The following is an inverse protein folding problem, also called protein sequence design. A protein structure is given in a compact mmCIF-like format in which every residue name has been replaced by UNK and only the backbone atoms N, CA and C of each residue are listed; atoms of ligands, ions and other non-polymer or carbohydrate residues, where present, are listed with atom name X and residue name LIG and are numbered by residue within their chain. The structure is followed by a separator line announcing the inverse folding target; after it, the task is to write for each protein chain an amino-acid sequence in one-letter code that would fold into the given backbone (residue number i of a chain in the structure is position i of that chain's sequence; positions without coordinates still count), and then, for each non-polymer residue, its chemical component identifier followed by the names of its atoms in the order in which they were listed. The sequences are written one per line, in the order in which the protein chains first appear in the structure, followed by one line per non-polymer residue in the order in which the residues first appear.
data_IF_504185804516
#
_entry.id   IF_504185804516
#
_cell.length_a   1.000
_cell.length_b   1.000
_cell.length_c   1.000
_cell.angle_alpha   90.00
_cell.angle_beta   90.00
_cell.angle_gamma   90.00
#
_symmetry.space_group_name_H-M   'P 1'
#
loop_
_entity.id
_entity.type
_entity.pdbx_description
1 polymer ?
#
# COMPACT_ATOMS: atom_id res chain seq x y z
N UNK A 1 -14.27 -57.61 -18.83
CA UNK A 1 -14.13 -56.46 -20.06
C UNK A 1 -13.48 -55.22 -18.48
N UNK A 2 -12.44 -54.81 -19.04
CA UNK A 2 -11.36 -54.01 -18.29
C UNK A 2 -12.03 -52.79 -17.82
N UNK A 3 -12.13 -52.50 -16.53
CA UNK A 3 -12.23 -51.09 -15.90
C UNK A 3 -10.91 -50.00 -16.56
N UNK A 4 -12.09 -49.18 -17.25
CA UNK A 4 -11.24 -47.85 -16.98
C UNK A 4 -11.74 -46.50 -16.35
N UNK A 5 -11.35 -46.91 -15.16
CA UNK A 5 -10.57 -45.18 -14.09
C UNK A 5 -10.43 -44.19 -15.17
N UNK A 6 -11.28 -42.86 -15.46
CA UNK A 6 -11.03 -41.91 -16.06
C UNK A 6 -10.20 -40.57 -15.32
N UNK A 7 -8.85 -40.77 -15.00
CA UNK A 7 -8.39 -40.02 -14.48
C UNK A 7 -8.38 -38.47 -15.02
N UNK A 8 -9.24 -37.93 -14.49
CA UNK A 8 -9.59 -36.71 -14.84
C UNK A 8 -8.34 -36.00 -13.99
N UNK A 9 -7.27 -35.47 -13.71
CA UNK A 9 -6.40 -34.66 -13.15
C UNK A 9 -6.58 -33.58 -13.67
N UNK A 10 -7.80 -32.83 -12.67
CA UNK A 10 -7.52 -31.37 -13.29
C UNK A 10 -6.76 -30.47 -12.07
N UNK A 11 -6.01 -30.52 -12.88
CA UNK A 11 -4.66 -29.05 -12.23
C UNK A 11 -5.48 -27.65 -11.90
N UNK A 12 -6.63 -27.64 -10.54
CA UNK A 12 -6.99 -26.30 -10.64
C UNK A 12 -5.93 -25.00 -10.64
N UNK A 13 -5.77 -24.26 -11.26
CA UNK A 13 -5.27 -23.29 -11.30
C UNK A 13 -5.65 -22.50 -10.20
N UNK A 14 -5.52 -22.90 -8.73
CA UNK A 14 -6.43 -21.84 -7.43
C UNK A 14 -6.84 -20.92 -7.85
N UNK A 15 -7.69 -20.50 -7.90
CA UNK A 15 -8.64 -19.47 -8.16
C UNK A 15 -8.00 -18.02 -7.23
N UNK A 16 -7.20 -17.24 -7.92
CA UNK A 16 -6.81 -16.20 -6.64
C UNK A 16 -7.63 -15.34 -5.79
N UNK A 17 -7.48 -15.62 -4.29
CA UNK A 17 -8.48 -15.18 -3.39
C UNK A 17 -8.60 -13.64 -3.84
N UNK A 18 -9.66 -12.68 -3.48
CA UNK A 18 -9.60 -11.29 -4.10
C UNK A 18 -8.39 -10.68 -2.77
N UNK A 19 -8.50 -11.36 -1.74
CA UNK A 19 -7.20 -10.87 -0.83
C UNK A 19 -5.91 -11.29 -1.19
N UNK A 20 -5.58 -12.18 -1.90
CA UNK A 20 -3.82 -12.79 -2.45
C UNK A 20 -3.79 -11.17 -3.26
N UNK A 21 -4.66 -11.20 -4.73
CA UNK A 21 -4.84 -10.02 -5.57
C UNK A 21 -4.50 -8.37 -4.78
N UNK A 22 -5.39 -7.97 -3.86
CA UNK A 22 -4.95 -7.05 -3.06
C UNK A 22 -3.64 -6.65 -2.19
N UNK A 23 -3.27 -8.53 -1.89
CA UNK A 23 -2.09 -8.28 -1.17
C UNK A 23 -0.79 -8.33 -2.22
N UNK A 24 -1.38 -8.51 -3.59
CA UNK A 24 -0.21 -8.50 -4.78
C UNK A 24 -0.22 -6.94 -4.60
N UNK A 25 -0.85 -6.17 -5.12
CA UNK A 25 -1.32 -4.88 -5.43
C UNK A 25 -0.32 -4.06 -4.06
N UNK A 26 -0.70 -4.34 -3.01
CA UNK A 26 -0.38 -3.86 -1.92
C UNK A 26 1.00 -3.93 -1.64
N UNK A 27 1.72 -4.96 -2.34
CA UNK A 27 3.55 -4.98 -2.65
C UNK A 27 4.19 -4.63 -3.41
N UNK A 28 3.36 -4.36 -4.57
CA UNK A 28 4.03 -3.76 -5.53
C UNK A 28 4.24 -2.39 -5.31
N UNK A 29 3.03 -1.20 -4.74
CA UNK A 29 2.75 0.11 -4.67
C UNK A 29 3.84 0.20 -3.53
N UNK A 30 4.05 -0.29 -2.27
CA UNK A 30 4.71 -0.47 -0.99
C UNK A 30 6.42 -0.57 -1.73
N UNK A 31 6.83 -1.47 -2.95
CA UNK A 31 8.29 -2.01 -3.43
C UNK A 31 7.86 -0.21 -4.32
N UNK A 32 7.86 0.32 -4.61
CA UNK A 32 8.09 1.57 -5.50
C UNK A 32 8.56 2.21 -4.49
N UNK A 33 7.83 2.80 -3.49
CA UNK A 33 8.37 3.59 -2.43
C UNK A 33 10.32 2.85 -2.11
N UNK A 34 10.15 1.61 -2.17
CA UNK A 34 11.66 1.47 -1.94
C UNK A 34 12.70 1.55 -3.07
N UNK A 35 12.21 1.16 -4.17
CA UNK A 35 12.44 1.43 -5.36
C UNK A 35 13.05 3.55 -5.50
N UNK A 36 12.10 3.72 -5.23
CA UNK A 36 12.13 5.30 -5.30
C UNK A 36 13.90 5.56 -4.14
N UNK A 37 13.72 4.78 -2.57
CA UNK A 37 14.69 5.26 -2.25
C UNK A 37 15.93 4.64 -2.31
N UNK A 38 16.01 3.46 -2.81
CA UNK A 38 17.44 2.89 -3.63
C UNK A 38 18.13 3.13 -4.39
N UNK A 39 16.98 3.83 -5.86
CA UNK A 39 17.36 4.27 -7.39
C UNK A 39 17.80 5.82 -6.98
N UNK A 40 16.95 6.26 -5.93
CA UNK A 40 16.65 7.62 -6.72
C UNK A 40 16.89 8.82 -5.33
N UNK A 41 16.67 8.50 -4.08
CA UNK A 41 17.24 8.84 -3.13
C UNK A 41 19.01 8.80 -2.85
N UNK A 42 19.34 9.50 -2.84
CA UNK A 42 20.67 9.91 -2.36
C UNK A 42 21.05 10.31 -1.42
N UNK A 43 20.44 11.21 -0.57
CA UNK A 43 20.79 11.53 0.53
C UNK A 43 19.57 11.90 1.60
N UNK A 44 20.04 12.09 2.54
CA UNK A 44 18.60 11.91 4.37
C UNK A 44 18.24 13.69 3.56
N UNK A 45 18.90 14.35 3.26
CA UNK A 45 18.60 15.66 2.78
C UNK A 45 17.38 16.08 2.10
N UNK A 46 17.07 15.03 1.26
CA UNK A 46 16.13 14.91 0.21
C UNK A 46 14.91 14.47 -0.02
N UNK A 47 14.87 13.73 1.58
CA UNK A 47 13.74 12.84 2.67
C UNK A 47 13.02 14.33 3.23
N UNK A 48 13.56 15.00 3.28
CA UNK A 48 13.21 16.28 4.92
C UNK A 48 12.89 17.67 4.10
N UNK A 49 13.58 17.33 2.77
CA UNK A 49 13.30 19.00 1.90
C UNK A 49 11.33 19.49 1.99
N UNK A 50 11.28 20.29 2.25
CA UNK A 50 10.15 21.36 2.02
C UNK A 50 9.81 21.10 0.53
N UNK A 51 8.86 20.72 0.41
CA UNK A 51 8.09 20.67 -0.87
C UNK A 51 7.70 22.75 -1.10
N UNK A 52 8.11 23.24 -2.13
CA UNK A 52 7.47 24.55 -2.37
C UNK A 52 6.00 24.51 -2.88
N UNK A 53 5.50 23.54 -3.08
CA UNK A 53 3.98 23.28 -3.84
C UNK A 53 3.22 22.68 -3.21
N UNK A 54 3.43 22.15 -2.07
CA UNK A 54 3.00 21.26 -0.90
C UNK A 54 3.33 21.61 0.53
N UNK A 55 2.96 23.28 0.48
CA UNK A 55 3.55 23.50 2.35
C UNK A 55 3.59 22.63 3.13
N UNK A 56 4.46 22.50 4.11
CA UNK A 56 4.65 21.63 5.20
C UNK A 56 4.79 19.87 4.85
N UNK A 57 5.04 19.82 3.71
CA UNK A 57 5.41 18.21 3.11
C UNK A 57 6.62 17.68 2.54
N UNK A 58 7.16 16.42 3.17
CA UNK A 58 8.26 16.01 2.29
C UNK A 58 7.76 15.08 2.20
N UNK A 59 9.08 14.31 1.12
CA UNK A 59 8.84 12.96 0.71
C UNK A 59 8.71 12.05 2.13
N UNK A 60 10.03 12.14 3.08
CA UNK A 60 9.87 11.18 3.74
C UNK A 60 8.56 11.13 5.04
N UNK A 61 8.05 12.34 5.07
CA UNK A 61 6.51 12.40 5.71
C UNK A 61 5.19 11.64 4.80
N UNK A 62 5.36 12.25 3.41
CA UNK A 62 4.49 10.97 2.73
C UNK A 62 4.53 9.35 2.59
N UNK A 63 6.21 8.99 2.52
CA UNK A 63 6.36 7.72 2.92
C UNK A 63 6.23 7.00 4.37
N UNK A 64 6.05 8.25 5.45
CA UNK A 64 5.50 7.47 6.92
C UNK A 64 4.19 7.43 6.32
N UNK A 65 3.30 8.25 5.96
CA UNK A 65 1.82 8.27 6.34
C UNK A 65 1.06 7.34 5.61
N UNK A 66 1.94 7.05 4.02
CA UNK A 66 1.21 5.63 3.11
C UNK A 66 1.63 3.76 4.18
N UNK A 67 2.70 4.30 4.27
CA UNK A 67 3.02 2.82 5.50
C UNK A 67 2.14 2.54 6.44
N UNK A 68 1.58 3.81 7.35
CA UNK A 68 0.72 3.57 8.60
C UNK A 68 -0.71 3.17 8.03
N UNK A 69 -1.29 3.89 6.89
CA UNK A 69 -2.63 2.88 6.54
C UNK A 69 -2.10 1.41 6.84
N UNK A 70 -1.86 0.64 6.10
CA UNK A 70 -1.16 -0.43 5.97
C UNK A 70 -1.34 -0.60 7.41
N UNK A 71 -0.52 -0.31 8.60
CA UNK A 71 -0.34 -0.95 9.57
C UNK A 71 -1.38 -0.63 10.75
N UNK A 72 -2.09 0.37 10.60
CA UNK A 72 -2.76 0.58 11.41
C UNK A 72 -4.14 -0.35 11.32
N UNK A 73 -4.03 -0.70 9.75
CA UNK A 73 -5.08 -1.54 9.18
C UNK A 73 -4.61 -3.29 10.15
N UNK A 74 -3.61 -3.27 9.73
CA UNK A 74 -2.76 -4.54 10.40
C UNK A 74 -2.59 -4.59 11.71
N UNK A 75 -2.69 -3.91 13.02
CA UNK A 75 -2.69 -3.87 13.70
C UNK A 75 -4.13 -4.09 14.58
N UNK A 76 -5.01 -3.37 13.84
CA UNK A 76 -6.68 -3.38 13.85
C UNK A 76 -6.91 -4.75 14.28
N UNK A 77 -6.67 -5.50 12.94
CA UNK A 77 -6.91 -7.10 12.69
C UNK A 77 -6.29 -7.90 13.69
N UNK A 78 -5.27 -7.59 13.48
CA UNK A 78 -4.21 -8.31 15.16
C UNK A 78 -4.99 -8.48 16.37
N UNK A 79 -5.80 -6.95 16.60
CA UNK A 79 -5.68 -6.92 18.19
C UNK A 79 -7.54 -7.72 18.45
N UNK A 80 -7.68 -7.96 19.81
CA UNK A 80 -9.38 -8.86 19.85
C UNK A 80 -10.19 -8.00 19.36
N UNK A 81 -11.64 -8.50 18.32
CA UNK A 81 -12.80 -7.84 18.08
C UNK A 81 -13.63 -7.35 19.43
N UNK A 82 -14.10 -6.65 19.20
CA UNK A 82 -14.80 -5.68 18.49
C UNK A 82 -13.36 -4.75 17.31
N UNK A 83 -13.53 -5.06 16.36
CA UNK A 83 -12.07 -4.16 15.97
C UNK A 83 -12.88 -3.42 15.07
N UNK A 84 -12.07 -2.01 15.91
CA UNK A 84 -12.33 -0.22 15.61
C UNK A 84 -10.93 -0.03 15.08
N UNK A 85 -11.19 0.83 13.55
CA UNK A 85 -10.18 1.26 12.87
C UNK A 85 -10.33 2.62 12.88
N UNK A 86 -8.92 2.94 13.24
CA UNK A 86 -8.70 5.03 12.82
C UNK A 86 -7.11 5.05 12.19
N UNK A 87 -7.71 5.81 11.32
CA UNK A 87 -6.00 6.08 10.18
C UNK A 87 -5.65 7.61 11.05
N UNK A 88 -6.30 8.56 11.85
CA UNK A 88 -5.98 9.58 12.73
C UNK A 88 -4.60 9.33 13.63
N UNK A 89 -5.12 8.33 13.82
CA UNK A 89 -3.82 7.52 15.10
C UNK A 89 -2.32 7.91 14.47
N UNK A 90 -1.67 8.57 15.13
CA UNK A 90 0.05 8.84 14.77
C UNK A 90 0.48 8.38 15.22
N UNK A 91 1.39 7.31 14.23
CA UNK A 91 2.15 6.32 15.00
C UNK A 91 3.62 7.34 14.89
N UNK A 92 3.99 7.52 16.49
CA UNK A 92 5.65 8.43 16.21
C UNK A 92 6.75 7.69 15.85
N UNK A 93 6.91 7.28 15.01
CA UNK A 93 7.50 6.22 13.93
C UNK A 93 8.26 7.48 13.35
N UNK A 94 9.11 8.12 13.97
CA UNK A 94 9.78 9.55 13.10
C UNK A 94 11.18 8.93 12.33
N UNK A 95 11.90 8.29 12.60
CA UNK A 95 13.04 7.83 12.24
C UNK A 95 13.20 7.36 10.36
N UNK A 96 12.02 7.15 9.84
CA UNK A 96 12.01 7.38 8.86
C UNK A 96 11.16 8.04 8.16
N UNK A 97 10.64 9.31 8.59
CA UNK A 97 10.91 10.28 7.74
C UNK A 97 11.78 11.12 7.61
N UNK A 98 13.02 10.80 7.97
CA UNK A 98 14.59 11.86 7.99
C UNK A 98 15.64 10.70 7.43
N UNK A 99 15.39 9.54 7.76
CA UNK A 99 16.40 8.65 7.07
C UNK A 99 15.90 7.45 6.39
N UNK A 100 16.34 7.39 4.72
CA UNK A 100 16.56 6.66 4.16
C UNK A 100 16.54 5.21 4.11
N UNK A 101 17.95 4.31 4.99
CA UNK A 101 17.63 3.14 5.77
C UNK A 101 16.78 2.82 6.46
N UNK A 102 16.34 4.24 7.28
CA UNK A 102 15.20 3.76 8.01
C UNK A 102 13.57 3.70 7.16
N UNK A 103 13.48 4.30 6.50
CA UNK A 103 12.35 4.70 6.04
C UNK A 103 12.31 3.14 4.84
N UNK A 104 13.28 2.79 4.08
CA UNK A 104 13.34 1.79 3.60
C UNK A 104 13.18 0.38 4.18
N UNK A 105 13.56 0.11 5.41
CA UNK A 105 13.19 -0.74 6.15
C UNK A 105 12.03 -0.76 6.74
N UNK A 106 11.27 0.49 7.02
CA UNK A 106 10.27 0.39 7.28
C UNK A 106 9.15 -0.35 6.37
N UNK A 107 9.53 0.33 5.32
CA UNK A 107 8.65 -0.68 4.52
C UNK A 107 8.62 -1.91 3.82
N UNK A 108 9.81 -2.59 4.26
CA UNK A 108 10.02 -3.42 3.41
C UNK A 108 9.50 -4.04 5.01
N UNK A 109 9.17 -4.67 6.42
CA UNK A 109 8.57 -4.52 7.66
C UNK A 109 7.30 -4.53 7.20
N UNK A 110 6.63 -3.83 6.96
CA UNK A 110 5.51 -3.38 6.70
C UNK A 110 5.00 -4.96 5.64
N UNK A 111 5.16 -5.02 4.29
CA UNK A 111 5.68 -5.89 3.00
C UNK A 111 5.46 -7.37 3.99
N UNK A 112 6.00 -7.93 5.03
CA UNK A 112 6.85 -9.01 5.69
C UNK A 112 5.19 -8.91 6.29
N UNK A 113 4.55 -7.89 7.84
CA UNK A 113 3.46 -7.97 8.32
C UNK A 113 2.32 -8.25 7.30
N UNK A 114 2.31 -7.77 6.00
CA UNK A 114 1.09 -7.85 4.82
C UNK A 114 1.13 -9.21 4.48
N UNK A 115 2.32 -9.97 4.20
CA UNK A 115 2.19 -11.43 3.57
C UNK A 115 2.25 -12.13 5.13
N UNK A 116 2.45 -11.77 6.38
CA UNK A 116 2.06 -12.28 7.55
C UNK A 116 0.56 -12.68 8.15
N UNK A 117 0.16 -11.82 7.58
CA UNK A 117 -1.45 -11.57 7.84
C UNK A 117 -2.85 -11.85 7.00
N UNK A 118 -2.42 -11.45 5.76
CA UNK A 118 -3.73 -11.42 4.77
C UNK A 118 -3.93 -12.39 4.33
N UNK A 119 -2.41 -13.36 4.05
CA UNK A 119 -3.09 -15.09 3.89
C UNK A 119 -4.18 -15.58 4.75
N UNK A 120 -4.39 -15.63 6.34
CA UNK A 120 -5.18 -15.68 6.99
C UNK A 120 -6.49 -14.56 7.37
N UNK A 121 -6.64 -13.85 6.84
CA UNK A 121 -7.50 -13.30 7.19
C UNK A 121 -9.08 -13.04 6.47
N UNK A 122 -9.71 -13.16 6.89
CA UNK A 122 -11.38 -13.17 5.72
C UNK A 122 -11.63 -11.36 5.06
N UNK A 123 -11.69 -11.16 3.69
CA UNK A 123 -11.79 -9.87 3.00
C UNK A 123 -13.18 -9.15 3.71
N UNK A 124 -14.36 -10.13 3.87
CA UNK A 124 -15.44 -9.87 4.90
C UNK A 124 -15.80 -9.55 6.13
N UNK A 125 -14.58 -9.52 6.43
CA UNK A 125 -14.48 -9.19 8.32
C UNK A 125 -14.65 -8.07 8.64
N UNK A 126 -15.85 -7.80 9.40
CA UNK A 126 -16.47 -6.50 9.39
C UNK A 126 -15.45 -5.86 10.48
N UNK A 127 -15.12 -4.27 10.27
CA UNK A 127 -15.26 -3.46 11.03
C UNK A 127 -15.85 -1.71 11.40
N UNK A 128 -15.44 -1.36 11.74
CA UNK A 128 -16.01 0.37 12.37
C UNK A 128 -14.90 0.75 12.35
N UNK A 129 -15.25 1.67 10.85
CA UNK A 129 -14.08 2.66 10.77
C UNK A 129 -14.28 4.25 11.56
N UNK A 130 -13.60 4.37 12.72
CA UNK A 130 -13.66 6.31 13.23
C UNK A 130 -12.99 7.16 12.51
N UNK A 131 -13.29 7.98 11.77
CA UNK A 131 -12.69 9.40 11.43
C UNK A 131 -13.34 10.58 11.85
N UNK A 132 -12.17 11.67 12.03
CA UNK A 132 -12.31 12.78 12.97
C UNK A 132 -12.43 13.75 11.60
N UNK A 133 -13.28 14.59 11.44
CA UNK A 133 -13.01 15.20 9.91
C UNK A 133 -14.28 17.01 10.12
N UNK A 134 -14.45 17.47 11.27
CA UNK A 134 -13.79 17.73 12.97
C UNK A 134 -14.34 17.30 13.72
N UNK A 135 -15.62 16.39 13.24
CA UNK A 135 -16.38 15.61 14.31
C UNK A 135 -16.20 14.07 14.40
N UNK A 136 -15.98 13.80 14.97
CA UNK A 136 -16.07 11.70 14.86
C UNK A 136 -17.43 11.71 14.34
N UNK A 137 -17.21 10.82 13.17
CA UNK A 137 -17.60 9.95 12.38
C UNK A 137 -17.65 8.14 12.30
N UNK A 138 -18.68 7.53 12.09
CA UNK A 138 -18.17 5.98 12.28
C UNK A 138 -18.80 5.55 11.06
N UNK A 139 -18.34 4.51 10.80
CA UNK A 139 -18.75 3.75 9.19
C UNK A 139 -18.19 2.18 9.22
N UNK A 140 -19.65 1.51 8.84
CA UNK A 140 -19.50 0.29 8.24
C UNK A 140 -18.30 0.05 7.81
N UNK A 141 -17.24 -0.89 7.63
CA UNK A 141 -16.44 -1.91 6.68
C UNK A 141 -16.26 -2.63 6.65
N UNK A 142 -15.42 -3.45 5.81
CA UNK A 142 -14.66 -4.95 5.98
C UNK A 142 -12.94 -4.42 5.47
N UNK A 143 -12.16 -5.53 6.08
CA UNK A 143 -11.12 -6.03 5.83
C UNK A 143 -10.19 -5.87 4.25
N UNK A 144 -11.25 -6.32 3.87
CA UNK A 144 -10.84 -6.09 2.36
C UNK A 144 -11.43 -4.87 1.60
N UNK A 145 -12.06 -4.22 1.97
CA UNK A 145 -12.10 -3.02 1.76
C UNK A 145 -11.06 -2.05 2.09
N UNK A 146 -10.91 -1.97 3.48
CA UNK A 146 -9.80 -1.00 3.96
C UNK A 146 -8.54 -1.73 3.73
N UNK A 147 -7.96 -2.57 3.41
CA UNK A 147 -6.97 -2.74 2.64
C UNK A 147 -6.96 -2.55 0.85
N UNK A 148 -7.92 -2.44 -0.09
CA UNK A 148 -7.80 -1.84 -0.96
C UNK A 148 -7.41 -0.19 -0.93
N UNK A 149 -8.51 0.14 -0.21
CA UNK A 149 -8.29 1.69 0.48
C UNK A 149 -6.71 2.38 0.65
N UNK A 150 -6.10 1.13 1.55
CA UNK A 150 -4.64 1.57 1.93
C UNK A 150 -3.53 1.50 0.49
N UNK A 151 -3.82 0.82 -0.21
CA UNK A 151 -3.38 0.70 -1.63
C UNK A 151 -3.79 1.88 -2.26
N UNK A 152 -4.93 2.30 -2.44
CA UNK A 152 -5.01 3.60 -3.37
C UNK A 152 -4.34 4.50 -2.44
N UNK A 153 -4.23 4.74 -1.48
CA UNK A 153 -4.37 5.99 -0.51
C UNK A 153 -2.67 6.16 -0.67
N UNK A 154 -1.45 5.40 -0.57
CA UNK A 154 -0.58 5.06 -1.06
C UNK A 154 -0.11 5.51 -2.18
N UNK A 155 -0.79 5.08 -3.23
CA UNK A 155 -0.77 5.94 -4.91
C UNK A 155 -0.96 6.96 -4.93
N UNK A 156 -1.96 7.30 -4.43
CA UNK A 156 -2.34 8.69 -4.25
C UNK A 156 -0.99 9.60 -3.30
N UNK A 157 -0.71 9.12 -2.49
CA UNK A 157 0.37 9.95 -1.96
C UNK A 157 1.74 9.76 -2.74
N UNK A 158 2.46 8.88 -3.31
CA UNK A 158 2.90 8.70 -4.16
C UNK A 158 3.21 9.80 -5.39
N UNK A 159 1.48 10.11 -5.80
CA UNK A 159 1.61 11.51 -6.84
C UNK A 159 2.27 12.64 -6.43
N UNK A 160 1.56 12.57 -5.32
CA UNK A 160 2.67 14.03 -4.33
C UNK A 160 4.21 13.64 -4.01
N UNK A 161 4.49 12.55 -4.02
CA UNK A 161 5.99 12.45 -3.67
C UNK A 161 6.64 12.54 -5.23
N UNK A 162 5.87 11.95 -6.45
CA UNK A 162 6.89 12.47 -7.56
C UNK A 162 6.44 13.88 -8.13
N UNK A 163 5.43 14.80 -7.42
CA UNK A 163 5.43 16.54 -7.34
C UNK A 163 7.05 16.76 -6.96
N UNK A 164 7.00 16.68 -5.53
CA UNK A 164 8.18 16.25 -4.76
C UNK A 164 9.98 16.69 -5.37
N UNK A 165 9.59 15.39 -6.02
CA UNK A 165 10.56 14.49 -6.71
C UNK A 165 10.91 15.49 -7.84
N UNK A 166 10.07 15.72 -8.88
CA UNK A 166 10.20 16.91 -9.91
C UNK A 166 11.04 18.56 -8.87
N UNK A 167 10.82 18.67 -7.96
CA UNK A 167 11.14 20.01 -7.30
C UNK A 167 12.64 20.02 -7.54
N UNK A 168 12.55 18.58 -6.86
CA UNK A 168 14.44 18.26 -6.70
C UNK A 168 15.10 18.04 -8.13
N UNK A 169 14.69 18.11 -9.02
CA UNK A 169 15.13 17.28 -10.46
C UNK A 169 15.24 16.02 -10.78
N UNK A 170 14.54 15.47 -9.44
CA UNK A 170 14.64 13.53 -9.70
C UNK A 170 13.54 13.28 -10.36
N UNK A 171 14.26 12.44 -11.46
CA UNK A 171 13.09 11.83 -12.62
C UNK A 171 12.90 10.69 -11.88
N UNK A 172 11.52 10.11 -11.97
CA UNK A 172 10.96 8.69 -11.07
C UNK A 172 10.29 7.91 -12.85
N UNK A 173 10.62 7.00 -12.37
CA UNK A 173 9.42 5.86 -13.72
C UNK A 173 8.44 6.53 -13.38
N UNK A 174 7.93 6.27 -14.85
CA UNK A 174 6.60 7.09 -15.51
C UNK A 174 5.51 6.56 -15.16
N UNK A 175 5.41 5.11 -14.13
CA UNK A 175 4.37 5.04 -13.97
C UNK A 175 4.59 4.88 -12.27
N UNK A 176 5.44 5.45 -11.54
CA UNK A 176 5.47 5.91 -10.45
C UNK A 176 4.30 7.07 -9.84
N UNK A 177 3.45 6.47 -9.18
CA UNK A 177 2.79 7.10 -8.80
C UNK A 177 1.07 6.96 -9.19
N UNK A 178 1.13 6.63 -10.56
CA UNK A 178 -0.29 6.42 -11.14
C UNK A 178 -0.94 5.14 -10.62
N UNK A 179 -2.49 5.41 -10.60
CA UNK A 179 -3.96 4.53 -10.25
C UNK A 179 -3.39 3.80 -11.46
N UNK A 180 -3.90 2.11 -10.93
CA UNK A 180 -3.82 0.69 -11.39
C UNK A 180 -4.68 1.07 -12.08
N UNK A 181 -5.71 1.68 -12.41
CA UNK A 181 -6.73 2.05 -13.54
C UNK A 181 -6.75 3.01 -14.56
N UNK A 182 -5.84 4.21 -14.44
CA UNK A 182 -5.14 4.65 -15.07
C UNK A 182 -3.96 4.42 -16.22
N UNK A 183 -3.22 3.36 -15.45
CA UNK A 183 -2.38 2.65 -16.28
C UNK A 183 -2.42 1.63 -17.26
N UNK A 184 -3.81 1.17 -16.93
CA UNK A 184 -4.89 0.40 -17.69
C UNK A 184 -5.28 0.59 -18.76
N UNK A 185 -5.87 2.22 -18.21
CA UNK A 185 -6.90 2.78 -19.26
C UNK A 185 -6.30 3.20 -20.34
N UNK A 186 -4.46 3.64 -20.17
CA UNK A 186 -3.43 3.82 -21.15
C UNK A 186 -2.81 2.80 -21.51
N UNK A 187 -3.06 2.04 -21.39
CA UNK A 187 -2.43 0.45 -22.22
C UNK A 187 -0.93 0.18 -21.53
N UNK A 188 -0.36 0.84 -20.47
CA UNK A 188 1.16 0.89 -20.33
C UNK A 188 1.37 -0.70 -19.89
N UNK A 189 2.41 -0.51 -20.14
CA UNK A 189 3.19 -1.91 -19.87
C UNK A 189 3.96 -1.58 -18.63
N UNK A 190 3.13 -1.55 -17.41
CA UNK A 190 3.48 -1.45 -16.36
C UNK A 190 3.11 -2.96 -15.26
N UNK A 191 3.49 -3.01 -14.14
CA UNK A 191 3.18 -3.65 -13.27
C UNK A 191 1.80 -3.81 -12.37
N UNK A 192 1.16 -2.85 -12.61
CA UNK A 192 -0.11 -2.37 -12.52
C UNK A 192 -1.16 -1.94 -13.69
N UNK A 193 -0.54 -1.84 -14.90
CA UNK A 193 -0.70 -1.77 -15.88
C UNK A 193 -1.78 -1.92 -16.78
N UNK A 194 -1.68 -4.09 -16.39
CA UNK A 194 -2.70 -5.02 -16.82
C UNK A 194 -3.73 -5.33 -16.22
N UNK A 195 -5.07 -5.00 -16.74
CA UNK A 195 -6.13 -5.31 -15.77
C UNK A 195 -6.16 -6.96 -16.47
N UNK A 196 -6.48 -7.42 -14.93
CA UNK A 196 -6.28 -9.05 -15.25
C UNK A 196 -8.08 -9.04 -14.54
N UNK A 197 -9.03 -9.18 -15.80
CA UNK A 197 -10.23 -8.81 -15.66
C UNK A 197 -10.65 -10.36 -15.84
#
# INVERSE_FOLDING_TARGET
MQEAQNFQDSSVEAEETALTQLLQVARIVLRQGIDLLDNHITSNDQLTLHSKYLPGSTIGKHLRHSRDHFELLLDCIKSPPPYVLSYDVRLRNTPMEQDRHAARAALLETIKHLEEVVPGADASTPLTLQAVTPFLQEFDTSFGRELWFAGLHCVHHWSMVRVIAGELNITLADDFGFAPSTLVYQGREAPLGKAKI
#
